data_IF_861178179939
#
_entry.id   IF_861178179939
#
_cell.length_a   1.000
_cell.length_b   1.000
_cell.length_c   1.000
_cell.angle_alpha   90.00
_cell.angle_beta   90.00
_cell.angle_gamma   90.00
#
_symmetry.space_group_name_H-M   'P 1'
#
loop_
_entity.id
_entity.type
_entity.pdbx_description
1 polymer ?
#
# COMPACT_ATOMS: atom_id res chain seq x y z
N UNK A 1 7.54 -11.75 20.64
CA UNK A 1 7.45 -14.03 21.02
C UNK A 1 7.97 -14.78 20.34
N UNK A 2 7.79 -14.86 19.27
CA UNK A 2 8.46 -16.19 18.02
C UNK A 2 9.91 -16.37 18.10
N UNK A 3 10.58 -14.99 18.05
CA UNK A 3 12.25 -15.13 17.49
C UNK A 3 12.93 -15.73 18.79
N UNK A 4 11.95 -14.95 20.22
CA UNK A 4 13.22 -15.94 21.45
C UNK A 4 12.70 -17.45 21.61
N UNK A 5 11.40 -17.86 21.35
CA UNK A 5 11.02 -19.05 21.32
C UNK A 5 11.82 -19.88 20.63
N UNK A 6 11.94 -19.47 19.53
CA UNK A 6 12.41 -20.26 18.45
C UNK A 6 13.86 -20.56 18.36
N UNK A 7 14.55 -19.65 19.12
CA UNK A 7 15.79 -19.23 19.14
C UNK A 7 16.28 -20.14 20.96
N UNK A 8 15.23 -20.43 21.43
CA UNK A 8 15.74 -21.14 23.09
C UNK A 8 15.36 -22.64 22.13
N UNK A 9 14.54 -22.86 21.47
CA UNK A 9 14.00 -24.45 20.98
C UNK A 9 15.42 -24.76 20.30
N UNK A 10 15.73 -23.97 19.22
CA UNK A 10 17.37 -24.22 18.51
C UNK A 10 18.36 -24.34 19.22
N UNK A 11 18.38 -24.29 20.66
CA UNK A 11 19.78 -24.35 21.16
C UNK A 11 19.61 -25.76 21.76
N UNK A 12 17.99 -26.68 21.95
CA UNK A 12 17.62 -27.73 22.68
C UNK A 12 17.98 -28.69 21.57
N UNK A 13 17.44 -28.49 20.35
CA UNK A 13 17.04 -29.11 18.87
C UNK A 13 18.20 -30.36 18.34
N UNK A 14 18.01 -31.40 18.76
CA UNK A 14 19.07 -32.03 17.45
C UNK A 14 18.88 -32.83 17.08
N UNK A 15 16.99 -32.84 16.21
CA UNK A 15 17.26 -32.76 15.54
C UNK A 15 16.80 -31.95 14.27
N UNK A 16 17.78 -32.49 12.77
CA UNK A 16 18.46 -31.45 11.65
C UNK A 16 16.94 -30.87 10.14
N UNK A 17 15.64 -31.75 10.47
CA UNK A 17 15.04 -31.19 9.97
C UNK A 17 13.93 -30.08 11.06
N UNK A 18 13.87 -30.64 12.25
CA UNK A 18 13.03 -29.06 13.19
C UNK A 18 14.20 -27.83 13.31
N UNK A 19 15.32 -27.92 13.10
CA UNK A 19 16.52 -26.84 13.13
C UNK A 19 16.36 -26.38 12.08
N UNK A 20 16.31 -27.03 10.87
CA UNK A 20 16.36 -25.80 9.44
C UNK A 20 15.05 -25.23 9.64
N UNK A 21 13.98 -26.14 10.02
CA UNK A 21 12.84 -25.24 9.95
C UNK A 21 12.96 -24.11 11.08
N UNK A 22 13.26 -23.77 11.95
CA UNK A 22 13.92 -23.02 12.57
C UNK A 22 14.51 -21.80 12.94
N UNK A 23 15.37 -21.75 11.47
CA UNK A 23 16.25 -21.17 11.30
C UNK A 23 15.70 -20.53 10.26
N UNK A 24 14.99 -20.94 9.09
CA UNK A 24 14.22 -20.45 8.49
C UNK A 24 12.73 -19.47 8.72
N UNK A 25 12.19 -19.67 10.15
CA UNK A 25 11.60 -18.88 10.49
C UNK A 25 12.28 -17.73 11.17
N UNK A 26 13.45 -17.88 11.84
CA UNK A 26 14.35 -16.94 12.69
C UNK A 26 14.89 -15.87 11.30
N UNK A 27 15.06 -16.48 10.05
CA UNK A 27 15.99 -15.84 8.69
C UNK A 27 14.72 -15.28 8.42
N UNK A 28 13.21 -15.77 8.39
CA UNK A 28 11.87 -14.67 8.07
C UNK A 28 11.95 -13.60 8.88
N UNK A 29 11.69 -13.97 10.12
CA UNK A 29 11.55 -12.65 10.78
C UNK A 29 12.61 -11.75 11.34
N UNK A 30 13.90 -12.13 10.92
CA UNK A 30 15.01 -10.98 10.52
C UNK A 30 14.77 -10.46 9.25
N UNK A 31 14.35 -10.42 8.54
CA UNK A 31 14.02 -9.89 7.32
C UNK A 31 13.30 -8.98 7.32
N UNK A 32 11.82 -9.58 7.87
CA UNK A 32 10.95 -8.30 8.78
C UNK A 32 11.64 -7.52 9.09
N UNK A 33 12.40 -7.82 10.38
CA UNK A 33 12.41 -6.89 11.37
C UNK A 33 13.59 -5.76 10.22
N UNK A 34 14.33 -5.96 9.62
CA UNK A 34 15.12 -5.23 8.83
C UNK A 34 14.19 -4.28 7.68
N UNK A 35 12.95 -4.93 6.88
CA UNK A 35 12.01 -3.79 6.41
C UNK A 35 11.13 -3.01 7.11
N UNK A 36 11.06 -3.66 8.29
CA UNK A 36 10.38 -2.49 9.39
C UNK A 36 11.07 -1.19 9.83
N UNK A 37 12.47 -1.75 10.45
CA UNK A 37 13.32 -0.55 10.05
C UNK A 37 13.72 -0.03 9.14
N UNK A 38 13.91 -0.52 7.78
CA UNK A 38 13.87 0.49 6.67
C UNK A 38 12.89 1.36 6.23
N UNK A 39 11.44 0.73 6.38
CA UNK A 39 10.17 1.29 6.20
C UNK A 39 10.14 2.69 6.89
N UNK A 40 10.34 2.69 8.39
CA UNK A 40 9.87 3.36 9.61
C UNK A 40 11.31 4.56 8.82
N UNK A 41 12.67 4.23 8.85
CA UNK A 41 13.52 4.94 9.04
C UNK A 41 13.00 6.47 7.34
N UNK A 42 12.39 5.44 6.59
CA UNK A 42 12.25 6.36 5.16
C UNK A 42 10.91 7.00 5.73
N UNK A 43 10.13 6.43 6.41
CA UNK A 43 8.61 7.10 6.62
C UNK A 43 9.51 8.70 7.63
N UNK A 44 10.17 8.51 8.31
CA UNK A 44 10.71 9.22 9.49
C UNK A 44 11.56 10.44 8.56
N UNK A 45 12.19 10.10 7.34
CA UNK A 45 12.94 10.81 6.31
C UNK A 45 11.73 11.69 5.58
N UNK A 46 11.17 10.92 5.54
CA UNK A 46 9.75 11.68 4.79
C UNK A 46 9.12 12.65 5.66
N UNK A 47 8.98 12.55 6.82
CA UNK A 47 8.42 13.78 7.60
C UNK A 47 9.05 14.71 7.36
N UNK A 48 10.68 14.57 7.51
CA UNK A 48 11.69 15.46 7.30
C UNK A 48 11.50 16.28 6.54
N UNK A 49 11.30 15.46 5.32
CA UNK A 49 11.26 16.13 3.93
C UNK A 49 10.47 16.87 3.64
N UNK A 50 9.13 16.28 4.29
CA UNK A 50 7.64 17.01 3.62
C UNK A 50 7.76 19.14 4.70
N UNK A 51 8.80 18.88 5.58
CA UNK A 51 8.54 20.32 6.56
C UNK A 51 9.94 21.24 5.43
N UNK A 52 10.13 21.16 3.91
CA UNK A 52 10.99 21.56 3.39
C UNK A 52 10.31 21.63 1.81
N UNK A 53 9.44 20.66 1.51
CA UNK A 53 8.69 20.66 0.13
C UNK A 53 7.76 21.49 0.09
N UNK A 54 7.45 22.26 -1.16
CA UNK A 54 6.42 23.63 -0.99
C UNK A 54 5.48 23.29 -1.77
N UNK A 55 4.43 23.03 -1.53
CA UNK A 55 3.16 23.20 -2.43
C UNK A 55 2.95 23.79 -4.23
N UNK A 56 2.44 23.26 -5.14
CA UNK A 56 2.34 23.76 -5.82
C UNK A 56 1.26 23.42 -6.69
N UNK A 57 0.55 24.11 -7.69
CA UNK A 57 -0.45 23.81 -8.42
C UNK A 57 -0.22 22.69 -9.33
N UNK A 58 -0.74 21.49 -9.66
CA UNK A 58 -0.14 20.44 -10.29
C UNK A 58 -1.74 19.55 -10.74
N UNK A 59 -0.96 19.08 -11.90
CA UNK A 59 -2.37 18.57 -12.58
C UNK A 59 -2.03 16.63 -12.26
N UNK A 60 -3.09 16.02 -11.47
CA UNK A 60 -2.95 14.53 -11.01
C UNK A 60 -3.33 13.58 -12.64
N UNK A 61 -4.07 14.30 -13.12
CA UNK A 61 -4.14 13.32 -14.19
C UNK A 61 -2.81 12.31 -14.84
N UNK A 62 -1.62 13.62 -15.17
CA UNK A 62 -0.49 12.72 -15.71
C UNK A 62 0.59 11.93 -14.94
N UNK A 63 0.28 12.35 -13.73
CA UNK A 63 0.84 11.34 -12.85
C UNK A 63 0.61 10.37 -12.55
N UNK A 64 -1.13 10.02 -12.49
CA UNK A 64 -1.33 8.95 -12.13
C UNK A 64 -1.67 8.35 -13.04
N UNK A 65 -1.85 8.57 -14.90
CA UNK A 65 -1.44 7.61 -15.62
C UNK A 65 -0.15 6.92 -16.07
N UNK A 66 0.97 8.37 -15.52
CA UNK A 66 2.37 7.33 -15.25
C UNK A 66 2.68 5.84 -14.44
N UNK A 67 1.96 6.22 -13.56
CA UNK A 67 1.95 5.40 -12.25
C UNK A 67 1.29 3.90 -12.81
N UNK A 68 0.03 4.24 -13.03
CA UNK A 68 -0.79 2.92 -13.87
C UNK A 68 0.01 2.13 -14.98
N UNK A 69 0.49 3.42 -15.84
CA UNK A 69 1.22 2.74 -16.79
C UNK A 69 2.88 1.75 -16.59
N UNK A 70 3.28 2.29 -15.42
CA UNK A 70 4.54 1.43 -15.10
C UNK A 70 4.18 0.27 -14.34
N UNK A 71 3.19 0.24 -13.52
CA UNK A 71 2.78 -0.86 -12.68
C UNK A 71 1.87 -2.11 -13.93
N UNK A 72 1.40 -1.38 -14.98
CA UNK A 72 0.93 -2.52 -15.98
C UNK A 72 1.94 -3.46 -16.39
N UNK A 73 2.94 -2.46 -16.66
CA UNK A 73 4.50 -2.91 -17.47
C UNK A 73 5.16 -3.89 -16.51
N UNK A 74 4.64 -4.01 -15.32
CA UNK A 74 5.96 -4.89 -14.54
C UNK A 74 4.60 -6.02 -14.28
N UNK A 75 3.36 -6.09 -13.34
CA UNK A 75 2.70 -7.06 -13.09
C UNK A 75 1.81 -7.84 -13.68
N UNK A 76 1.18 -6.92 -15.19
CA UNK A 76 1.13 -7.89 -16.35
C UNK A 76 1.54 -8.65 -16.60
N UNK A 77 2.47 -8.92 -16.64
CA UNK A 77 3.67 -9.49 -17.11
C UNK A 77 4.13 -10.60 -16.21
N UNK A 78 4.01 -10.32 -14.95
CA UNK A 78 4.49 -11.42 -13.27
C UNK A 78 2.92 -12.29 -13.05
N UNK A 79 1.98 -11.44 -12.61
CA UNK A 79 0.77 -12.13 -12.46
C UNK A 79 -0.69 -12.01 -13.53
N UNK A 80 -0.41 -11.61 -14.48
CA UNK A 80 -1.66 -10.95 -15.30
C UNK A 80 -2.43 -10.30 -14.92
N UNK A 81 -2.54 -9.39 -13.88
CA UNK A 81 -3.08 -8.20 -13.26
C UNK A 81 -3.59 -7.23 -14.05
N UNK A 82 -4.42 -6.56 -14.50
CA UNK A 82 -4.89 -5.53 -15.21
C UNK A 82 -5.20 -4.43 -14.69
N UNK A 83 -4.26 -3.20 -14.38
CA UNK A 83 -4.90 -2.22 -13.80
C UNK A 83 -5.95 -1.24 -15.09
N UNK A 84 -7.15 -0.74 -14.85
CA UNK A 84 -7.69 -0.20 -16.35
C UNK A 84 -7.90 1.64 -15.18
N UNK A 85 -7.54 2.00 -15.89
CA UNK A 85 -7.60 3.95 -15.49
C UNK A 85 -8.72 4.06 -16.35
N UNK A 86 -9.63 5.43 -15.65
CA UNK A 86 -10.68 5.59 -16.22
C UNK A 86 -10.76 6.79 -15.82
N UNK A 87 -11.02 8.53 -16.43
CA UNK A 87 -11.92 9.78 -15.80
C UNK A 87 -12.65 9.94 -16.75
N UNK A 88 -13.14 11.29 -15.80
CA UNK A 88 -14.75 11.86 -16.15
C UNK A 88 -15.05 12.21 -17.54
N UNK A 89 -13.58 12.94 -17.87
CA UNK A 89 -13.44 13.69 -19.31
C UNK A 89 -13.18 15.34 -19.54
N UNK A 90 -12.55 15.60 -17.84
CA UNK A 90 -11.99 16.80 -17.59
C UNK A 90 -10.83 17.42 -18.40
N UNK A 91 -10.62 17.91 -18.84
CA UNK A 91 -9.35 18.67 -19.56
C UNK A 91 -8.04 18.66 -18.34
N UNK A 92 -8.38 18.84 -16.86
CA UNK A 92 -7.44 18.82 -15.78
C UNK A 92 -7.92 18.94 -14.56
N UNK A 93 -7.38 18.09 -13.81
CA UNK A 93 -7.63 18.11 -12.78
C UNK A 93 -6.38 18.42 -11.65
N UNK A 94 -6.51 19.83 -11.24
CA UNK A 94 -5.71 21.03 -10.65
C UNK A 94 -6.02 20.73 -9.26
N UNK A 95 -4.72 20.09 -8.42
CA UNK A 95 -4.87 20.55 -6.78
C UNK A 95 -3.48 21.09 -6.31
N UNK A 96 -3.16 21.57 -5.12
CA UNK A 96 -2.59 22.34 -4.54
C UNK A 96 -1.77 21.16 -4.12
N UNK A 97 -0.29 20.89 -4.66
CA UNK A 97 0.30 19.51 -3.68
C UNK A 97 1.53 19.48 -4.49
N UNK A 98 2.35 17.86 -4.08
CA UNK A 98 3.73 17.68 -4.47
C UNK A 98 3.50 16.63 -5.15
N UNK A 99 3.80 16.44 -6.09
CA UNK A 99 3.45 15.42 -7.35
C UNK A 99 4.41 14.17 -6.78
N UNK A 100 5.77 14.24 -6.05
CA UNK A 100 5.97 12.76 -6.06
C UNK A 100 5.65 12.26 -4.72
N UNK A 101 4.59 13.02 -4.16
CA UNK A 101 3.58 12.72 -2.99
C UNK A 101 2.30 12.19 -3.55
N UNK A 102 1.74 12.80 -4.34
CA UNK A 102 0.55 12.03 -5.21
C UNK A 102 1.35 10.79 -5.60
N UNK A 103 2.46 10.53 -6.48
CA UNK A 103 3.05 9.39 -7.12
C UNK A 103 3.22 8.26 -5.87
N UNK A 104 3.44 8.36 -4.97
CA UNK A 104 3.64 7.59 -3.66
C UNK A 104 2.36 7.20 -2.81
N UNK A 105 1.09 7.86 -2.97
CA UNK A 105 -0.12 7.68 -2.39
C UNK A 105 -0.79 6.78 -3.79
N UNK A 106 -0.54 6.58 -4.77
CA UNK A 106 -1.20 6.14 -5.81
C UNK A 106 -0.07 4.72 -5.88
N UNK A 107 0.81 5.16 -6.00
CA UNK A 107 2.29 3.82 -5.64
C UNK A 107 1.61 2.97 -4.65
N UNK A 108 1.39 3.15 -3.07
CA UNK A 108 1.23 2.24 -1.88
C UNK A 108 -0.38 1.82 -1.95
N UNK A 109 -1.29 2.65 -3.13
CA UNK A 109 -2.44 2.14 -3.06
C UNK A 109 -2.76 0.96 -4.00
N UNK A 110 -2.02 1.06 -5.02
CA UNK A 110 -1.79 -0.08 -6.22
C UNK A 110 -1.39 -0.94 -5.56
N UNK A 111 0.20 -1.19 -4.88
CA UNK A 111 0.53 -2.04 -4.22
C UNK A 111 -0.48 -2.99 -3.36
N UNK A 112 -0.85 -2.46 -2.62
CA UNK A 112 -2.02 -3.14 -1.39
C UNK A 112 -2.96 -3.49 -2.14
N UNK A 113 -3.95 -3.01 -3.26
CA UNK A 113 -4.40 -3.79 -4.13
C UNK A 113 -4.48 -4.77 -5.21
N UNK A 114 -2.93 -4.62 -5.76
CA UNK A 114 -2.59 -6.04 -6.10
C UNK A 114 -2.01 -7.24 -4.92
N UNK A 115 -1.58 -6.79 -4.13
CA UNK A 115 -1.41 -7.71 -3.29
C UNK A 115 -2.53 -8.45 -2.54
N UNK A 116 -3.29 -8.02 -2.17
CA UNK A 116 -5.29 -8.66 -1.95
C UNK A 116 -5.44 -9.44 -3.22
N UNK A 117 -5.12 -9.00 -4.71
CA UNK A 117 -6.13 -9.52 -5.58
C UNK A 117 -5.40 -10.86 -6.12
N UNK A 118 -6.28 -11.93 -6.48
CA UNK A 118 -5.80 -12.76 -7.13
C UNK A 118 -4.96 -12.90 -8.46
N UNK A 119 -4.21 -13.38 -9.03
CA UNK A 119 -3.38 -13.93 -10.09
C UNK A 119 -4.09 -13.63 -11.22
N UNK A 120 -4.46 -12.99 -12.44
CA UNK A 120 -5.67 -12.40 -13.76
C UNK A 120 -6.29 -11.64 -13.27
N UNK A 121 -6.43 -10.97 -12.02
CA UNK A 121 -7.52 -9.95 -11.28
C UNK A 121 -7.27 -8.64 -12.13
N UNK A 122 -8.54 -7.60 -12.23
CA UNK A 122 -8.58 -6.34 -12.54
C UNK A 122 -8.11 -5.17 -11.14
N UNK A 123 -7.75 -4.34 -11.33
CA UNK A 123 -7.64 -3.48 -10.43
C UNK A 123 -8.09 -1.91 -11.43
N UNK A 124 -9.12 -1.34 -10.36
CA UNK A 124 -9.35 -0.35 -11.43
C UNK A 124 -9.04 1.20 -10.60
N UNK A 125 -8.75 2.28 -10.96
CA UNK A 125 -8.64 3.58 -11.47
C UNK A 125 -9.09 4.21 -11.26
N UNK A 126 -10.01 5.19 -10.94
CA UNK A 126 -10.86 5.80 -11.52
C UNK A 126 -11.68 7.51 -10.48
N UNK A 127 -11.10 8.18 -11.92
CA UNK A 127 -10.97 9.82 -11.52
C UNK A 127 -11.76 10.84 -12.08
N UNK A 128 -12.76 11.32 -11.21
CA UNK A 128 -13.91 12.08 -11.51
C UNK A 128 -14.09 13.58 -10.24
N UNK A 129 -14.75 14.63 -10.48
CA UNK A 129 -14.49 15.74 -10.00
C UNK A 129 -16.69 15.54 -9.37
N UNK A 130 -16.40 15.42 -7.79
CA UNK A 130 -17.86 15.37 -7.81
C UNK A 130 -18.52 16.71 -7.78
N UNK A 131 -19.97 17.05 -7.52
CA UNK A 131 -20.29 18.22 -7.19
C UNK A 131 -20.37 19.34 -6.61
N UNK A 132 -19.15 19.00 -5.50
CA UNK A 132 -18.25 20.29 -4.89
C UNK A 132 -17.32 20.40 -5.50
N UNK A 133 -16.56 20.34 -6.71
CA UNK A 133 -15.38 20.63 -7.46
C UNK A 133 -14.03 19.95 -6.50
N UNK A 134 -14.46 18.57 -5.58
CA UNK A 134 -13.27 18.00 -4.88
C UNK A 134 -13.22 16.88 -6.26
N UNK A 135 -11.48 16.73 -6.27
CA UNK A 135 -11.44 15.89 -7.10
C UNK A 135 -11.49 14.33 -6.28
N UNK A 136 -12.31 13.23 -6.84
CA UNK A 136 -12.27 12.53 -6.05
C UNK A 136 -11.43 10.94 -7.30
N UNK A 137 -10.32 10.21 -6.46
CA UNK A 137 -9.89 9.35 -6.81
C UNK A 137 -10.13 8.01 -6.18
N UNK A 138 -10.33 6.58 -7.21
CA UNK A 138 -11.10 5.68 -6.22
C UNK A 138 -10.06 4.54 -7.19
N UNK A 139 -9.53 3.70 -6.15
CA UNK A 139 -8.49 2.56 -6.89
C UNK A 139 -9.89 1.40 -5.79
N UNK A 140 -10.16 0.40 -6.60
CA UNK A 140 -10.90 -0.84 -6.90
C UNK A 140 -10.51 -2.10 -6.71
N UNK A 141 -10.53 -2.81 -6.49
CA UNK A 141 -9.24 -3.81 -6.28
C UNK A 141 -10.60 -5.62 -6.52
N UNK A 142 -10.32 -6.61 -7.09
CA UNK A 142 -10.98 -7.72 -6.76
C UNK A 142 -10.68 -8.57 -5.73
N UNK A 143 -10.04 -8.30 -4.48
CA UNK A 143 -10.04 -8.90 -3.20
C UNK A 143 -10.34 -9.74 -2.45
N UNK A 144 -10.27 -10.17 -1.68
CA UNK A 144 -11.41 -10.28 -0.39
C UNK A 144 -11.99 -9.74 0.27
N UNK A 145 -11.62 -8.19 -0.43
CA UNK A 145 -12.72 -7.15 0.84
C UNK A 145 -11.89 -7.50 2.65
N UNK A 146 -12.59 -6.43 2.96
CA UNK A 146 -12.65 -6.29 4.42
C UNK A 146 -13.55 -6.91 5.49
N UNK A 147 -13.30 -7.86 6.53
CA UNK A 147 -13.70 -8.39 7.43
C UNK A 147 -14.31 -7.75 8.25
N UNK A 148 -13.55 -7.35 8.96
CA UNK A 148 -14.12 -5.62 9.80
C UNK A 148 -15.20 -5.21 9.49
N UNK A 149 -16.09 -4.52 9.98
CA UNK A 149 -17.26 -3.42 10.12
C UNK A 149 -16.48 -1.98 9.75
N UNK A 150 -15.34 -1.74 10.74
CA UNK A 150 -14.51 -0.35 11.02
C UNK A 150 -13.29 -0.82 9.98
N UNK A 151 -13.56 0.00 9.01
CA UNK A 151 -12.70 -0.17 8.02
C UNK A 151 -11.55 0.90 8.26
N UNK A 152 -11.91 1.86 9.35
CA UNK A 152 -10.77 3.58 9.58
C UNK A 152 -9.44 2.73 10.25
N UNK A 153 -9.83 1.39 10.75
CA UNK A 153 -8.35 0.62 11.26
C UNK A 153 -7.54 0.45 10.96
N UNK A 154 -7.78 0.06 9.10
CA UNK A 154 -6.54 -0.21 8.72
C UNK A 154 -5.63 0.80 8.04
N UNK A 155 -5.83 2.21 8.42
CA UNK A 155 -5.28 2.94 8.05
C UNK A 155 -3.96 3.30 9.72
N UNK A 156 -4.05 2.41 10.60
CA UNK A 156 -2.96 2.63 11.38
C UNK A 156 -2.27 1.89 11.10
N UNK A 157 -0.67 2.34 12.23
CA UNK A 157 0.49 1.95 11.80
C UNK A 157 0.97 0.37 12.35
N UNK A 158 1.31 -0.26 11.72
CA UNK A 158 2.06 -1.99 11.58
C UNK A 158 0.24 -2.89 11.47
N UNK A 159 -0.69 -1.76 11.16
CA UNK A 159 -2.12 -3.02 11.03
C UNK A 159 -1.98 -3.44 9.83
N UNK A 160 -2.38 -4.95 9.94
CA UNK A 160 -2.61 -6.15 9.20
C UNK A 160 -2.93 -7.17 9.28
N UNK A 161 -3.90 -7.50 8.25
CA UNK A 161 -4.45 -8.25 8.33
C UNK A 161 -4.60 -9.71 7.34
N UNK A 162 -3.09 -10.04 7.35
CA UNK A 162 -2.60 -11.09 7.13
C UNK A 162 -1.60 -12.11 7.84
N UNK A 163 -2.02 -13.09 8.63
CA UNK A 163 -1.30 -14.10 9.85
C UNK A 163 -0.53 -14.45 9.03
N UNK A 164 -1.34 -15.24 7.91
CA UNK A 164 -0.02 -16.04 6.93
C UNK A 164 0.88 -15.63 6.34
N UNK A 165 0.47 -14.47 5.83
CA UNK A 165 1.73 -13.52 4.91
C UNK A 165 2.55 -12.57 5.43
N UNK A 166 2.41 -12.76 7.20
CA UNK A 166 2.89 -11.76 7.74
C UNK A 166 4.25 -11.81 7.82
N UNK A 167 4.83 -10.63 7.23
CA UNK A 167 6.01 -10.04 7.07
C UNK A 167 6.37 -9.60 5.79
N UNK A 168 5.67 -9.65 4.70
CA UNK A 168 5.79 -9.61 3.40
C UNK A 168 5.69 -8.07 3.26
N UNK A 169 4.93 -7.66 3.60
CA UNK A 169 4.68 -5.86 4.12
C UNK A 169 4.54 -5.39 5.31
N UNK A 170 4.86 -4.04 5.55
CA UNK A 170 5.43 -3.49 6.72
C UNK A 170 3.98 -3.14 7.93
N UNK A 171 2.37 -2.97 6.86
CA UNK A 171 1.29 -2.32 7.51
C UNK A 171 1.81 -0.94 7.78
N UNK A 172 2.34 -0.20 6.97
CA UNK A 172 2.78 1.06 6.78
C UNK A 172 2.09 2.01 5.53
N UNK A 173 2.28 1.02 4.84
CA UNK A 173 1.79 2.27 3.58
C UNK A 173 0.36 2.64 3.54
N UNK A 174 -0.72 1.86 4.00
CA UNK A 174 -1.76 2.90 4.10
C UNK A 174 -1.95 3.46 5.49
N UNK A 175 -0.89 4.06 6.04
CA UNK A 175 -1.26 4.76 6.93
C UNK A 175 0.07 5.97 6.41
N UNK A 176 0.97 5.86 5.68
CA UNK A 176 1.96 6.72 4.79
C UNK A 176 0.45 7.10 4.09
N UNK A 177 -0.44 6.41 3.05
CA UNK A 177 -0.89 7.28 2.12
C UNK A 177 -2.36 8.59 3.14
N UNK A 178 -2.56 7.89 4.12
CA UNK A 178 -3.45 8.63 5.09
C UNK A 178 -3.11 10.07 5.54
N UNK A 179 -1.89 9.78 5.62
CA UNK A 179 -0.66 11.12 6.06
C UNK A 179 -0.83 12.47 5.09
N UNK A 180 -0.18 11.37 3.85
CA UNK A 180 -0.03 12.19 2.78
C UNK A 180 -1.13 12.65 1.80
N UNK A 181 -2.50 12.25 2.41
CA UNK A 181 -3.76 12.63 1.91
C UNK A 181 -4.27 13.92 2.78
N UNK A 182 -3.89 13.69 4.10
CA UNK A 182 -4.12 14.85 5.09
C UNK A 182 -3.46 16.34 5.05
N UNK A 183 -2.20 15.70 4.49
CA UNK A 183 -0.99 16.77 4.07
C UNK A 183 -1.88 17.81 3.05
N UNK A 184 -2.52 17.12 1.90
CA UNK A 184 -2.79 17.23 0.87
C UNK A 184 -4.22 18.24 1.34
N UNK A 185 -4.61 18.49 2.47
CA UNK A 185 -6.35 19.29 3.00
C UNK A 185 -7.29 17.61 2.15
N UNK A 186 -7.09 16.77 1.96
CA UNK A 186 -7.86 15.54 1.39
C UNK A 186 -8.66 14.90 2.91
N UNK A 187 -9.37 13.36 2.11
CA UNK A 187 -9.94 12.37 3.09
C UNK A 187 -9.86 11.30 2.01
N UNK A 188 -9.29 9.98 2.97
CA UNK A 188 -9.25 9.11 2.51
C UNK A 188 -10.55 7.84 3.69
N UNK A 189 -11.18 7.00 2.62
CA UNK A 189 -12.32 6.33 3.45
C UNK A 189 -11.93 4.85 2.46
N UNK A 190 -12.11 3.83 2.95
CA UNK A 190 -12.09 2.11 2.99
C UNK A 190 -13.57 2.27 2.98
N UNK A 191 -13.70 1.07 1.81
CA UNK A 191 -15.11 0.16 1.95
C UNK A 191 -15.25 -1.13 0.71
N UNK A 192 -16.37 -2.13 1.38
CA UNK A 192 -15.84 -3.03 0.89
C UNK A 192 -16.97 -2.74 -0.68
N UNK A 193 -16.80 -3.09 -1.78
CA UNK A 193 -18.16 -3.27 -3.11
C UNK A 193 -19.26 -3.89 -2.29
N UNK A 194 -20.06 -2.46 -2.86
CA UNK A 194 -21.58 -3.47 -2.60
C UNK A 194 -22.21 -4.23 -3.41
N UNK A 195 -21.55 -4.63 -4.75
CA UNK A 195 -21.89 -5.35 -5.86
C UNK A 195 -21.01 -6.75 -6.04
N UNK A 196 -20.73 -7.58 -5.05
CA UNK A 196 -20.26 -8.88 -5.11
C UNK A 196 -21.66 -9.45 -4.21
#
# INVERSE_FOLDING_TARGET
ASLKSASEILQDTNDSEQRNRLLNILSHDVQRIERLITDYSQMLKDEVALSKEKMKKIDIEPIIQSVVDDYNNIHQVKKGIKIEYKNDGKDKYLINGIENRIEQIIANLLDNSISFSKDGANVFVDVSVNGKNQISIKIIDEGQGFKEKDTSRIFKRFYSNRPEKFGEHSGLGLNIVKNLVELHDGEIVASNRIDK
#
